data_IF_217675123254
#
_entry.id   IF_217675123254
#
_cell.length_a   1.000
_cell.length_b   1.000
_cell.length_c   1.000
_cell.angle_alpha   90.00
_cell.angle_beta   90.00
_cell.angle_gamma   90.00
#
_symmetry.space_group_name_H-M   'P 1'
#
loop_
_entity.id
_entity.type
_entity.pdbx_description
1 polymer ?
#
# COMPACT_ATOMS: atom_id res chain seq x y z
N UNK A 1 -18.72 8.39 -13.13
CA UNK A 1 -19.79 7.12 -12.59
C UNK A 1 -19.04 6.78 -11.37
N UNK A 2 -19.01 7.38 -10.31
CA UNK A 2 -18.69 6.44 -8.75
C UNK A 2 -19.13 5.34 -8.94
N UNK A 3 -18.71 4.06 -8.60
CA UNK A 3 -19.11 2.90 -8.82
C UNK A 3 -19.14 2.27 -7.16
N UNK A 4 -20.45 2.89 -7.05
CA UNK A 4 -20.59 2.04 -5.59
C UNK A 4 -21.47 0.82 -5.40
N UNK A 5 -19.97 -0.33 -5.55
CA UNK A 5 -20.74 -1.74 -5.08
C UNK A 5 -19.59 -2.53 -4.94
N UNK A 6 -19.30 -2.73 -3.24
CA UNK A 6 -19.08 -3.53 -2.86
C UNK A 6 -19.62 -4.13 -1.03
N UNK A 7 -19.84 -5.13 -0.96
CA UNK A 7 -20.87 -5.91 -0.25
C UNK A 7 -20.73 -5.77 1.17
N UNK A 8 -22.32 -5.79 2.02
CA UNK A 8 -22.17 -5.50 3.40
C UNK A 8 -21.28 -5.66 4.23
N UNK A 9 -20.20 -5.54 5.19
CA UNK A 9 -19.32 -6.12 6.19
C UNK A 9 -20.25 -6.61 7.33
N UNK A 10 -20.65 -8.76 6.89
CA UNK A 10 -20.53 -9.52 7.92
C UNK A 10 -19.67 -10.36 6.88
N UNK A 11 -18.54 -10.17 7.73
CA UNK A 11 -17.64 -11.31 8.60
C UNK A 11 -16.20 -10.78 8.81
N UNK A 12 -16.03 -10.84 9.93
CA UNK A 12 -15.56 -10.53 11.12
C UNK A 12 -13.99 -11.23 10.96
N UNK A 13 -13.55 -11.37 9.74
CA UNK A 13 -11.87 -12.17 9.57
C UNK A 13 -11.19 -10.88 9.33
N UNK A 14 -9.98 -10.90 9.74
CA UNK A 14 -8.83 -10.17 9.48
C UNK A 14 -8.46 -9.87 7.76
N UNK A 15 -8.72 -10.42 7.26
CA UNK A 15 -8.54 -10.80 5.86
C UNK A 15 -9.26 -9.15 5.07
N UNK A 16 -10.97 -8.97 5.31
CA UNK A 16 -11.96 -8.05 4.71
C UNK A 16 -11.55 -6.79 5.39
N UNK A 17 -11.04 -6.92 6.18
CA UNK A 17 -10.73 -5.49 7.04
C UNK A 17 -9.57 -4.91 6.41
N UNK A 18 -7.89 -5.46 6.50
CA UNK A 18 -6.92 -5.59 5.84
C UNK A 18 -7.08 -4.70 4.56
N UNK A 19 -7.76 -6.12 3.23
CA UNK A 19 -8.33 -5.93 2.16
C UNK A 19 -8.83 -4.06 2.15
N UNK A 20 -9.92 -3.81 2.98
CA UNK A 20 -10.83 -2.61 3.31
C UNK A 20 -9.79 -1.47 3.95
N UNK A 21 -9.35 -1.81 4.47
CA UNK A 21 -7.55 -0.31 4.98
C UNK A 21 -6.62 -0.53 3.86
N UNK A 22 -6.30 -1.49 3.03
CA UNK A 22 -5.41 -0.82 2.13
C UNK A 22 -6.38 -0.96 0.64
N UNK A 23 -7.70 -0.97 0.66
CA UNK A 23 -8.31 -0.30 -0.39
C UNK A 23 -8.41 1.10 -0.67
N UNK A 24 -8.54 1.63 0.73
CA UNK A 24 -8.46 3.24 1.01
C UNK A 24 -7.54 3.96 0.99
N UNK A 25 -6.45 3.08 1.54
CA UNK A 25 -5.11 3.82 1.98
C UNK A 25 -3.92 3.38 0.86
N UNK A 26 -3.26 4.69 0.16
CA UNK A 26 -2.50 4.62 -0.76
C UNK A 26 -1.36 4.00 -0.37
N UNK A 27 -0.23 3.85 -1.12
CA UNK A 27 1.01 3.37 -0.87
C UNK A 27 1.75 4.61 0.14
N UNK A 28 2.02 5.40 -0.38
CA UNK A 28 2.38 6.53 0.23
C UNK A 28 2.01 6.71 1.57
N UNK A 29 1.37 6.29 1.96
CA UNK A 29 0.63 6.24 3.64
C UNK A 29 1.58 5.39 4.79
N UNK A 30 1.97 4.14 3.80
CA UNK A 30 3.03 3.36 4.59
C UNK A 30 4.39 4.21 4.80
N UNK A 31 5.25 5.26 3.69
CA UNK A 31 6.20 5.54 4.06
C UNK A 31 5.50 6.91 5.13
N UNK A 32 4.70 7.82 5.38
CA UNK A 32 4.11 8.46 6.27
C UNK A 32 4.54 7.94 7.65
N UNK A 33 3.49 6.59 7.97
CA UNK A 33 3.65 5.53 9.14
C UNK A 33 5.17 5.25 9.51
N UNK A 34 6.04 4.72 8.15
CA UNK A 34 7.69 4.84 8.96
C UNK A 34 8.25 6.02 9.00
N UNK A 35 7.77 7.27 8.77
CA UNK A 35 8.09 8.71 9.72
C UNK A 35 7.41 9.51 10.54
N UNK A 36 6.72 9.12 10.64
CA UNK A 36 5.93 8.92 11.93
C UNK A 36 6.24 7.84 13.11
N UNK A 37 6.41 6.56 12.89
CA UNK A 37 7.08 5.67 13.59
C UNK A 37 8.64 5.78 14.57
N UNK A 38 9.76 6.95 13.52
CA UNK A 38 10.80 6.60 13.62
C UNK A 38 10.73 8.47 14.19
N UNK A 39 10.12 8.89 13.94
CA UNK A 39 9.94 10.25 14.59
C UNK A 39 10.65 11.18 13.59
N UNK A 40 10.93 10.60 12.36
CA UNK A 40 11.88 11.66 11.38
C UNK A 40 11.32 12.93 10.53
N UNK A 41 11.81 13.82 11.10
CA UNK A 41 11.37 15.16 11.00
C UNK A 41 11.68 15.85 9.29
N UNK A 42 12.23 15.01 8.72
CA UNK A 42 12.85 15.26 7.15
C UNK A 42 12.15 13.78 5.91
N UNK A 43 12.60 14.03 4.53
CA UNK A 43 12.87 12.44 3.75
C UNK A 43 13.76 12.65 3.65
N UNK A 44 14.54 13.51 4.20
CA UNK A 44 16.26 13.05 4.05
C UNK A 44 16.10 11.66 4.86
N UNK A 45 15.82 11.77 6.18
CA UNK A 45 16.17 11.01 7.29
C UNK A 45 15.35 9.35 6.75
N UNK A 46 14.49 9.96 6.32
CA UNK A 46 13.57 8.90 5.48
C UNK A 46 13.96 8.17 4.38
N UNK A 47 14.61 8.61 3.93
CA UNK A 47 15.59 7.94 2.47
C UNK A 47 16.77 7.08 3.22
N UNK A 48 17.53 7.71 4.01
CA UNK A 48 18.57 6.92 4.63
C UNK A 48 18.52 5.72 6.12
N UNK A 49 16.92 6.27 6.17
CA UNK A 49 16.04 5.19 6.94
C UNK A 49 16.44 3.78 6.25
N UNK A 50 15.02 4.17 5.01
CA UNK A 50 15.00 3.27 4.28
C UNK A 50 16.38 2.84 3.19
N UNK A 51 17.25 3.31 3.02
CA UNK A 51 18.09 2.70 2.43
C UNK A 51 17.72 3.03 0.72
N UNK A 52 17.04 4.35 0.40
CA UNK A 52 16.69 4.51 -0.68
C UNK A 52 16.86 6.25 -1.13
N UNK A 53 17.12 6.47 -2.40
CA UNK A 53 17.46 8.21 -3.01
C UNK A 53 16.46 8.93 -2.33
N UNK A 54 16.68 9.75 -1.88
CA UNK A 54 15.42 11.09 -1.77
C UNK A 54 14.76 11.50 -2.62
N UNK A 55 14.88 11.81 -4.34
CA UNK A 55 14.78 11.52 -5.05
C UNK A 55 13.23 10.52 -5.25
N UNK A 56 13.59 9.49 -4.70
CA UNK A 56 12.84 8.37 -4.93
C UNK A 56 11.56 8.65 -4.01
N UNK A 57 11.85 9.38 -2.52
CA UNK A 57 10.38 9.56 -1.68
C UNK A 57 10.03 10.45 -2.60
N UNK A 58 10.30 12.01 -3.19
CA UNK A 58 9.71 12.70 -3.61
C UNK A 58 8.60 12.21 -4.60
N UNK A 59 9.12 11.36 -5.37
CA UNK A 59 8.50 11.13 -6.82
C UNK A 59 7.42 9.95 -6.45
N UNK A 60 7.42 9.51 -5.24
CA UNK A 60 6.57 8.56 -4.36
C UNK A 60 5.48 9.40 -3.81
N UNK A 61 5.80 10.87 -3.42
CA UNK A 61 4.88 11.55 -2.34
C UNK A 61 4.18 12.40 -3.49
N UNK A 62 4.99 12.61 -3.96
CA UNK A 62 4.04 13.73 -5.75
C UNK A 62 3.28 12.58 -6.12
N UNK A 63 3.39 11.40 -6.50
CA UNK A 63 2.40 10.60 -7.09
C UNK A 63 3.17 10.11 -8.46
N UNK A 64 4.45 11.05 -9.09
CA UNK A 64 5.02 10.79 -10.07
C UNK A 64 4.98 9.38 -10.06
N UNK A 65 5.62 8.60 -9.32
CA UNK A 65 5.86 7.19 -9.27
C UNK A 65 5.67 6.27 -8.32
N UNK A 66 5.04 5.23 -8.45
CA UNK A 66 4.34 4.14 -7.37
C UNK A 66 5.72 3.26 -6.71
N UNK A 67 5.68 2.81 -5.76
CA UNK A 67 6.17 2.29 -4.62
C UNK A 67 6.82 0.89 -5.28
N UNK A 68 8.32 0.33 -5.88
CA UNK A 68 8.54 -0.65 -6.28
C UNK A 68 8.56 -1.70 -5.46
N UNK A 69 8.74 -3.19 -5.71
CA UNK A 69 8.81 -3.99 -4.42
C UNK A 69 9.65 -4.05 -3.34
N UNK A 70 10.92 -3.82 -3.47
CA UNK A 70 12.13 -3.71 -3.34
C UNK A 70 11.76 -2.52 -2.08
N UNK A 71 11.45 -1.42 -2.19
CA UNK A 71 10.74 -0.50 -1.35
C UNK A 71 9.82 -0.93 -0.72
N UNK A 72 8.78 -1.65 -0.92
CA UNK A 72 7.67 -2.35 -0.23
C UNK A 72 7.74 -3.22 0.70
N UNK A 73 8.85 -3.96 0.53
CA UNK A 73 9.79 -4.73 1.45
C UNK A 73 10.28 -4.25 2.51
N UNK A 74 11.61 -3.32 2.24
CA UNK A 74 11.91 -2.22 3.14
C UNK A 74 10.95 -1.31 3.75
N UNK A 75 10.03 -0.65 3.76
CA UNK A 75 8.98 -0.65 4.30
C UNK A 75 8.22 -1.20 5.69
N UNK A 76 7.76 -2.27 4.82
CA UNK A 76 7.45 -3.37 5.72
C UNK A 76 8.12 -3.85 7.23
N UNK A 77 9.56 -3.90 7.15
CA UNK A 77 10.42 -4.53 7.66
C UNK A 77 10.60 -3.08 8.79
N UNK A 78 10.33 -2.03 8.39
CA UNK A 78 10.90 -1.22 9.22
C UNK A 78 9.57 -0.30 9.87
N UNK A 79 8.25 -0.99 9.38
CA UNK A 79 6.91 -0.97 10.09
C UNK A 79 6.96 -2.51 10.85
N UNK A 80 7.87 -3.49 11.23
CA UNK A 80 7.85 -4.55 11.84
C UNK A 80 6.30 -4.79 11.15
N UNK A 81 6.00 -5.35 9.80
CA UNK A 81 4.56 -5.68 9.89
C UNK A 81 4.70 -7.42 10.02
N UNK A 82 3.88 -8.51 10.32
CA UNK A 82 4.04 -9.67 10.19
C UNK A 82 3.92 -10.47 8.48
N UNK A 83 3.04 -9.89 7.93
CA UNK A 83 3.68 -9.70 6.27
C UNK A 83 3.61 -8.59 5.40
N UNK A 84 4.37 -8.72 4.34
CA UNK A 84 4.59 -7.49 3.32
C UNK A 84 3.69 -7.20 2.67
N UNK A 85 2.43 -8.08 2.77
CA UNK A 85 1.38 -8.40 1.32
C UNK A 85 0.49 -6.60 1.56
N UNK A 86 0.54 -6.77 2.55
CA UNK A 86 -0.04 -5.35 2.59
C UNK A 86 -0.13 -3.88 2.14
N UNK A 87 1.46 -3.44 2.22
CA UNK A 87 2.00 -2.53 1.53
C UNK A 87 2.36 -3.14 -0.25
N UNK A 88 2.71 -4.29 -0.19
CA UNK A 88 2.99 -4.76 -1.82
C UNK A 88 0.87 -4.55 -2.44
N UNK A 89 -0.01 -4.84 -1.91
CA UNK A 89 -1.01 -4.75 -2.49
C UNK A 89 -1.41 -3.29 -2.23
N UNK A 90 -1.29 -2.05 -1.05
CA UNK A 90 -1.53 -0.78 -1.46
C UNK A 90 -0.69 -0.39 -3.17
N UNK A 91 0.91 -0.69 -2.78
CA UNK A 91 1.05 -0.40 -4.55
C UNK A 91 1.40 -0.71 -5.78
N UNK A 92 0.45 -2.01 -5.42
CA UNK A 92 0.30 -2.82 -6.99
C UNK A 92 -1.33 -2.43 -7.11
N UNK A 93 -2.41 -1.79 -6.50
CA UNK A 93 -3.40 -1.35 -6.47
C UNK A 93 -3.35 0.10 -7.29
N UNK A 94 -2.40 1.33 -6.30
CA UNK A 94 -2.02 2.03 -6.57
C UNK A 94 -1.02 2.54 -8.56
N UNK A 95 -0.52 1.18 -8.57
CA UNK A 95 -0.04 1.01 -10.01
C UNK A 95 -1.35 0.89 -11.01
N UNK A 96 -1.99 0.04 -10.62
CA UNK A 96 -3.04 -0.46 -11.57
C UNK A 96 -4.33 0.74 -11.60
N UNK A 97 -4.32 1.75 -10.93
CA UNK A 97 -4.94 3.15 -10.95
C UNK A 97 -4.73 3.89 -11.90
N UNK A 98 -3.02 4.28 -11.69
CA UNK A 98 -1.99 5.09 -12.24
C UNK A 98 -2.24 4.68 -14.31
N UNK A 99 -2.06 2.93 -14.02
CA UNK A 99 -2.41 2.56 -15.26
C UNK A 99 -3.93 2.56 -16.27
N UNK A 100 -4.63 3.28 -15.87
CA UNK A 100 -5.97 3.68 -16.30
C UNK A 100 -6.30 2.14 -16.43
N UNK A 101 -5.79 0.75 -16.00
CA UNK A 101 -6.24 -0.37 -15.80
C UNK A 101 -7.02 -0.78 -14.85
N UNK A 102 -8.52 -1.07 -15.19
CA UNK A 102 -9.55 -1.54 -14.61
C UNK A 102 -8.65 -2.64 -13.88
N UNK A 103 -8.19 -2.93 -12.49
CA UNK A 103 -7.41 -3.66 -12.07
C UNK A 103 -8.14 -5.21 -12.18
N UNK A 104 -6.67 -5.68 -12.60
CA UNK A 104 -7.14 -7.42 -12.66
C UNK A 104 -7.32 -7.87 -11.24
N UNK A 105 -7.22 -7.19 -10.12
CA UNK A 105 -7.38 -7.38 -8.77
C UNK A 105 -8.78 -7.21 -8.50
N UNK A 106 -10.03 -6.38 -9.41
CA UNK A 106 -10.98 -6.68 -9.17
C UNK A 106 -11.99 -7.85 -9.44
N UNK A 107 -11.31 -8.74 -10.46
CA UNK A 107 -11.78 -10.22 -10.77
C UNK A 107 -10.98 -10.38 -10.06
N UNK A 108 -9.89 -10.88 -9.59
CA UNK A 108 -9.25 -11.91 -8.34
C UNK A 108 -10.17 -11.77 -7.12
N UNK A 109 -10.45 -10.24 -6.79
CA UNK A 109 -10.88 -10.65 -5.36
C UNK A 109 -12.56 -10.98 -5.11
N UNK A 110 -13.24 -11.22 -6.50
CA UNK A 110 -14.49 -12.05 -6.55
C UNK A 110 -13.98 -13.29 -6.58
N UNK A 111 -12.61 -13.89 -7.04
CA UNK A 111 -12.32 -15.40 -6.39
C UNK A 111 -11.40 -15.96 -5.63
N UNK A 112 -11.42 -14.97 -4.74
CA UNK A 112 -10.35 -15.83 -3.62
C UNK A 112 -11.32 -16.83 -2.75
N UNK A 113 -11.02 -17.72 -2.31
CA UNK A 113 -11.78 -18.73 -1.68
C UNK A 113 -11.57 -17.85 -0.31
N UNK A 114 -13.08 -17.82 0.12
CA UNK A 114 -13.07 -17.95 1.57
C UNK A 114 -12.40 -18.67 2.45
N UNK A 115 -11.54 -18.28 3.12
CA UNK A 115 -10.54 -19.05 4.13
C UNK A 115 -11.40 -19.66 4.96
N UNK A 116 -11.94 -20.97 4.59
CA UNK A 116 -12.61 -21.67 5.95
C UNK A 116 -11.97 -22.00 7.26
#
# INVERSE_FOLDING_TARGET
MIVKYFPNPISDNCFTRIFWEAWIMKSVKYLEQVQHKYELKNDAALAEKLKITRSAISLYKSGQRVMDEDTCLKVAVALKLDTPMSVLMAAGMDRSRKAGQKSSWGYFSRKMPKAG
#
